data_IF_554893264072
#
_entry.id   IF_554893264072
#
_cell.length_a   1.000
_cell.length_b   1.000
_cell.length_c   1.000
_cell.angle_alpha   90.00
_cell.angle_beta   90.00
_cell.angle_gamma   90.00
#
_symmetry.space_group_name_H-M   'P 1'
#
loop_
_entity.id
_entity.type
_entity.pdbx_description
1 polymer ?
#
# COMPACT_ATOMS: atom_id res chain seq x y z
N UNK A 1 -5.26 -16.49 0.38
CA UNK A 1 -4.53 -16.16 0.96
C UNK A 1 -4.02 -16.61 1.85
N UNK A 2 -3.34 -17.91 2.54
CA UNK A 2 -3.18 -18.74 3.43
C UNK A 2 -1.77 -18.25 4.37
N UNK A 3 -2.16 -18.18 5.75
CA UNK A 3 -0.90 -18.37 6.50
C UNK A 3 -1.10 -18.47 7.78
N UNK A 4 0.07 -19.27 8.48
CA UNK A 4 0.41 -19.55 9.84
C UNK A 4 1.49 -18.79 9.94
N UNK A 5 1.16 -17.94 11.55
CA UNK A 5 2.28 -17.73 12.34
C UNK A 5 2.80 -17.93 13.67
N UNK A 6 3.76 -19.19 13.36
CA UNK A 6 3.95 -19.43 15.18
C UNK A 6 4.17 -18.25 15.89
N UNK A 7 4.74 -17.31 16.13
CA UNK A 7 4.77 -16.28 17.06
C UNK A 7 3.65 -15.56 17.59
N UNK A 8 2.52 -15.52 16.78
CA UNK A 8 1.29 -15.07 17.33
C UNK A 8 0.11 -16.36 17.24
N UNK A 9 0.31 -17.59 17.28
CA UNK A 9 -0.15 -18.73 17.07
C UNK A 9 -1.70 -18.71 16.55
N UNK A 10 -1.40 -17.86 14.59
CA UNK A 10 -2.64 -16.96 14.34
C UNK A 10 -2.88 -18.68 13.36
N UNK A 11 -3.44 -18.93 12.70
CA UNK A 11 -3.97 -19.95 11.20
C UNK A 11 -5.00 -18.76 10.67
N UNK A 12 -4.83 -18.60 9.58
CA UNK A 12 -6.35 -18.26 8.50
C UNK A 12 -5.63 -18.21 7.04
N UNK A 13 -6.93 -17.96 6.58
CA UNK A 13 -6.99 -17.61 5.01
C UNK A 13 -8.00 -16.82 4.75
N UNK A 14 -7.26 -15.74 3.59
CA UNK A 14 -8.10 -14.46 3.32
C UNK A 14 -8.16 -15.12 1.72
N UNK A 15 -9.76 -15.20 1.51
CA UNK A 15 -10.28 -15.19 0.33
C UNK A 15 -10.47 -13.62 -0.56
N UNK A 16 -9.90 -13.44 -1.33
CA UNK A 16 -10.13 -11.96 -2.47
C UNK A 16 -10.40 -12.26 -3.73
N UNK A 17 -11.42 -11.70 -4.23
CA UNK A 17 -12.11 -11.47 -5.52
C UNK A 17 -11.57 -10.12 -5.90
N UNK A 18 -11.50 -10.11 -7.20
CA UNK A 18 -11.21 -8.74 -7.79
C UNK A 18 -11.86 -8.59 -9.28
N UNK A 19 -13.02 -7.42 -9.51
CA UNK A 19 -13.21 -7.61 -10.81
C UNK A 19 -12.58 -5.81 -11.21
N UNK A 20 -12.27 -5.56 -12.59
CA UNK A 20 -12.40 -4.27 -13.14
C UNK A 20 -13.92 -4.01 -13.42
N UNK A 21 -14.19 -2.70 -13.61
CA UNK A 21 -15.05 -1.95 -13.39
C UNK A 21 -16.67 -2.24 -12.48
N UNK A 22 -16.53 -2.88 -11.90
CA UNK A 22 -17.03 -3.42 -10.56
C UNK A 22 -17.03 -2.68 -9.13
N UNK A 23 -17.94 -1.94 -8.71
CA UNK A 23 -18.12 -1.59 -7.35
C UNK A 23 -18.69 -2.09 -6.59
N UNK A 24 -17.98 -2.34 -5.29
CA UNK A 24 -16.86 -2.30 -4.68
C UNK A 24 -15.75 -3.48 -5.74
N UNK A 25 -14.65 -2.81 -6.56
CA UNK A 25 -13.52 -3.34 -7.33
C UNK A 25 -13.12 -4.85 -6.45
N UNK A 26 -13.00 -4.57 -4.94
CA UNK A 26 -12.35 -5.92 -4.31
C UNK A 26 -13.77 -6.65 -3.09
N UNK A 27 -13.45 -7.51 -3.17
CA UNK A 27 -14.49 -8.39 -2.39
C UNK A 27 -13.64 -9.58 -1.44
N UNK A 28 -13.41 -9.02 -0.08
CA UNK A 28 -13.03 -10.31 0.77
C UNK A 28 -13.36 -10.66 2.12
N UNK A 29 -13.26 -11.72 1.88
CA UNK A 29 -12.91 -12.88 3.64
C UNK A 29 -12.14 -13.19 4.02
N UNK A 30 -12.10 -13.19 5.31
CA UNK A 30 -11.31 -13.98 6.34
C UNK A 30 -11.49 -14.59 7.21
N UNK A 31 -10.97 -16.21 6.90
CA UNK A 31 -11.36 -16.83 7.95
C UNK A 31 -10.12 -17.68 9.05
N UNK A 32 -10.15 -17.44 10.27
CA UNK A 32 -9.85 -17.71 11.05
C UNK A 32 -10.09 -19.15 11.54
N UNK A 33 -8.85 -19.79 11.78
CA UNK A 33 -8.71 -21.33 12.18
C UNK A 33 -8.19 -22.03 13.10
N UNK A 34 -8.55 -22.07 14.68
CA UNK A 34 -7.57 -22.98 16.15
C UNK A 34 -6.77 -23.77 15.41
N UNK A 35 -5.23 -23.41 15.38
CA UNK A 35 -3.72 -23.91 15.27
C UNK A 35 -3.69 -25.35 15.46
N UNK A 36 -4.31 -25.93 16.75
CA UNK A 36 -4.09 -26.90 17.50
C UNK A 36 -4.93 -28.14 16.81
N UNK A 37 -6.05 -27.31 16.27
CA UNK A 37 -7.44 -28.86 15.89
C UNK A 37 -7.84 -28.50 14.60
N UNK A 38 -7.19 -27.03 14.02
CA UNK A 38 -8.30 -26.95 12.56
C UNK A 38 -9.65 -26.54 12.66
N UNK A 39 -10.16 -26.36 14.01
CA UNK A 39 -11.59 -25.67 13.61
C UNK A 39 -11.48 -24.30 13.48
N UNK A 40 -12.72 -24.16 12.59
CA UNK A 40 -13.43 -22.50 12.05
C UNK A 40 -13.40 -21.94 13.27
N UNK A 41 -12.70 -20.62 14.25
CA UNK A 41 -13.23 -20.02 15.11
C UNK A 41 -14.46 -18.95 14.73
N UNK A 42 -13.61 -18.22 13.13
CA UNK A 42 -14.69 -16.82 12.70
C UNK A 42 -14.85 -16.74 11.22
N UNK A 43 -15.58 -16.55 10.53
CA UNK A 43 -15.32 -15.91 9.22
C UNK A 43 -15.41 -14.13 9.51
N UNK A 44 -14.79 -13.43 8.44
CA UNK A 44 -14.89 -12.09 9.10
C UNK A 44 -14.87 -11.37 7.85
N UNK A 45 -15.46 -10.27 7.66
CA UNK A 45 -15.63 -9.42 6.45
C UNK A 45 -13.41 -8.94 6.12
N UNK A 46 -13.41 -9.08 5.41
CA UNK A 46 -11.78 -8.80 4.69
C UNK A 46 -11.61 -7.43 4.35
N UNK A 47 -12.77 -7.22 3.89
CA UNK A 47 -12.54 -5.67 2.90
C UNK A 47 -12.09 -4.53 3.75
N UNK A 48 -12.13 -4.45 5.02
CA UNK A 48 -12.12 -3.57 6.17
C UNK A 48 -10.71 -3.86 6.65
N UNK A 49 -10.33 -5.53 7.02
CA UNK A 49 -9.29 -5.46 7.06
C UNK A 49 -8.28 -5.03 6.12
N UNK A 50 -8.57 -5.62 4.91
CA UNK A 50 -7.57 -5.12 3.84
C UNK A 50 -7.38 -3.76 3.47
N UNK A 51 -7.95 -3.13 3.90
CA UNK A 51 -7.27 -1.48 3.81
C UNK A 51 -6.81 -1.24 4.62
N UNK A 52 -7.40 -1.59 6.08
CA UNK A 52 -6.31 -1.18 7.06
C UNK A 52 -4.79 -1.89 7.35
N UNK A 53 -5.15 -2.98 6.60
CA UNK A 53 -3.13 -3.95 7.06
C UNK A 53 -2.71 -3.32 5.76
N UNK A 54 -3.40 -2.59 4.13
CA UNK A 54 -2.47 -2.51 3.06
C UNK A 54 -2.04 -1.01 3.67
N UNK A 55 -2.78 0.18 4.04
CA UNK A 55 -2.52 1.20 4.25
C UNK A 55 -1.37 1.68 6.20
N UNK A 56 -1.31 0.33 6.90
CA UNK A 56 -0.38 -0.30 7.86
C UNK A 56 0.90 -0.45 7.34
N UNK A 57 0.99 -0.90 6.35
CA UNK A 57 2.38 -1.35 6.08
C UNK A 57 3.02 -0.36 5.20
N UNK A 58 2.03 0.39 4.65
CA UNK A 58 2.66 1.65 3.43
C UNK A 58 3.46 2.75 4.69
N UNK A 59 2.22 2.64 6.12
CA UNK A 59 2.93 4.09 6.82
C UNK A 59 3.97 3.01 7.69
N UNK A 60 4.25 2.00 7.93
CA UNK A 60 5.81 1.51 8.15
C UNK A 60 6.77 2.09 7.03
N UNK A 61 6.67 1.37 6.25
CA UNK A 61 7.65 1.18 4.72
C UNK A 61 7.86 3.04 5.26
N UNK A 62 7.07 3.93 4.64
CA UNK A 62 7.27 5.54 5.16
C UNK A 62 7.41 5.59 6.14
N UNK A 63 7.47 5.22 7.34
CA UNK A 63 8.46 5.45 8.19
C UNK A 63 9.99 5.40 8.43
N UNK A 64 10.15 4.73 7.90
CA UNK A 64 11.60 4.09 7.67
C UNK A 64 12.49 4.37 6.24
N UNK A 65 11.82 4.73 4.97
CA UNK A 65 12.17 5.06 3.66
C UNK A 65 11.94 6.55 3.36
N UNK A 66 11.26 7.26 4.11
CA UNK A 66 10.73 8.77 4.23
C UNK A 66 11.71 9.40 3.99
N UNK A 67 12.23 11.04 3.31
CA UNK A 67 13.53 11.91 3.60
C UNK A 67 12.90 12.16 5.14
N UNK A 68 13.75 12.60 5.97
CA UNK A 68 13.87 13.38 7.17
C UNK A 68 12.60 14.46 7.16
N UNK A 69 12.83 15.43 6.28
CA UNK A 69 11.84 16.57 6.35
C UNK A 69 10.70 16.10 5.36
N UNK A 70 9.91 15.46 5.25
CA UNK A 70 8.93 15.69 4.77
C UNK A 70 7.47 16.39 5.01
N UNK A 71 7.08 16.72 4.03
CA UNK A 71 6.42 18.14 4.12
C UNK A 71 4.69 17.57 3.42
N UNK A 72 5.08 17.45 2.25
CA UNK A 72 3.98 17.29 0.99
C UNK A 72 4.00 15.78 0.61
N UNK A 73 2.43 15.50 1.06
CA UNK A 73 1.80 14.11 0.53
C UNK A 73 0.86 14.25 -0.66
N UNK A 74 1.57 12.85 -1.26
CA UNK A 74 1.01 12.73 -2.54
C UNK A 74 0.05 11.54 -2.79
N UNK A 75 -1.33 11.44 -2.96
CA UNK A 75 -2.29 10.48 -3.49
C UNK A 75 -2.54 10.21 -4.65
N UNK A 76 -1.86 9.18 -5.80
CA UNK A 76 -2.60 8.47 -6.90
C UNK A 76 -3.98 8.19 -6.86
N UNK A 77 -5.06 8.43 -7.32
CA UNK A 77 -6.18 7.48 -6.91
C UNK A 77 -6.76 8.28 -5.84
N UNK A 78 -8.12 7.71 -5.73
CA UNK A 78 -9.43 8.09 -4.87
C UNK A 78 -10.12 6.86 -4.49
N UNK A 79 -9.70 6.06 -4.69
CA UNK A 79 -10.49 4.72 -4.09
C UNK A 79 -10.23 4.54 -2.54
N UNK A 80 -10.84 3.44 -2.33
CA UNK A 80 -10.94 2.56 -0.53
C UNK A 80 -9.69 2.07 0.10
N UNK A 81 -8.68 2.51 -1.07
CA UNK A 81 -7.10 2.24 -0.44
C UNK A 81 -6.76 3.97 -0.04
N UNK A 82 -7.04 4.86 -1.01
CA UNK A 82 -6.39 6.12 -0.75
C UNK A 82 -7.33 6.54 0.54
N UNK A 83 -8.55 6.32 0.80
CA UNK A 83 -9.16 6.72 2.45
C UNK A 83 -8.43 6.27 3.39
N UNK A 84 -8.37 5.16 3.37
CA UNK A 84 -7.02 4.15 4.63
C UNK A 84 -5.86 4.78 4.88
N UNK A 85 -5.41 5.29 3.79
CA UNK A 85 -3.95 5.68 3.68
C UNK A 85 -3.81 7.27 3.94
N UNK A 86 -4.88 7.63 3.94
CA UNK A 86 -5.16 9.00 4.30
C UNK A 86 -5.74 9.57 5.67
N UNK A 87 -6.76 8.07 6.23
CA UNK A 87 -6.62 8.56 7.33
C UNK A 87 -5.35 8.11 8.48
N UNK A 88 -4.67 6.82 8.22
CA UNK A 88 -3.64 6.59 8.81
C UNK A 88 -2.30 7.96 8.72
N UNK A 89 -1.97 8.06 7.29
CA UNK A 89 -1.09 9.15 7.40
C UNK A 89 -1.02 10.47 7.98
N UNK A 90 -2.30 10.78 7.91
CA UNK A 90 -1.96 12.28 8.42
C UNK A 90 -2.24 12.24 9.79
N UNK A 91 -2.74 10.74 10.56
CA UNK A 91 -2.43 10.33 12.10
C UNK A 91 -1.42 10.53 12.10
N UNK A 92 -0.46 9.62 11.93
CA UNK A 92 1.10 8.84 11.69
C UNK A 92 2.07 10.31 11.55
N UNK A 93 1.85 11.11 10.54
CA UNK A 93 2.89 11.66 10.02
C UNK A 93 2.24 13.51 9.70
N UNK A 94 3.00 14.67 10.06
CA UNK A 94 2.60 15.86 10.32
C UNK A 94 3.02 17.06 8.35
N UNK A 95 2.51 15.86 7.10
CA UNK A 95 2.03 16.88 6.54
C UNK A 95 2.02 18.25 6.40
N UNK A 96 2.22 19.03 5.80
CA UNK A 96 1.77 21.10 5.46
C UNK A 96 1.01 20.31 4.48
N UNK A 97 1.07 19.91 3.62
CA UNK A 97 0.13 19.83 2.36
C UNK A 97 -0.12 18.20 2.18
N UNK A 98 -1.78 17.77 1.68
CA UNK A 98 -1.80 17.05 1.05
C UNK A 98 -2.67 16.80 -0.30
N UNK A 99 -1.81 16.28 -1.41
CA UNK A 99 -2.65 16.28 -2.73
C UNK A 99 -3.55 15.37 -2.99
N UNK A 100 -4.14 15.50 -4.12
CA UNK A 100 -4.55 14.24 -4.67
C UNK A 100 -4.81 14.45 -6.23
N UNK A 101 -4.52 13.42 -6.92
CA UNK A 101 -5.47 13.60 -8.09
C UNK A 101 -5.94 11.92 -8.39
N UNK A 102 -7.18 11.93 -9.70
CA UNK A 102 -7.63 11.08 -9.69
C UNK A 102 -7.88 11.24 -11.54
N UNK A 103 -8.06 10.13 -11.69
CA UNK A 103 -8.21 10.00 -13.45
C UNK A 103 -9.50 10.87 -13.39
N UNK A 104 -10.23 10.63 -12.81
CA UNK A 104 -12.13 10.81 -12.52
C UNK A 104 -12.16 12.22 -11.44
N UNK A 105 -11.95 13.60 -12.37
CA UNK A 105 -11.82 14.55 -11.29
C UNK A 105 -12.50 14.76 -10.13
N UNK A 106 -14.26 14.56 -10.50
CA UNK A 106 -15.32 13.87 -9.70
C UNK A 106 -14.99 13.45 -8.31
N UNK A 107 -14.08 12.05 -8.45
CA UNK A 107 -13.87 11.23 -7.35
C UNK A 107 -12.83 12.11 -6.37
N UNK A 108 -12.01 12.83 -6.92
CA UNK A 108 -11.11 13.07 -6.44
C UNK A 108 -11.43 14.56 -5.21
N UNK A 109 -12.23 15.93 -5.93
CA UNK A 109 -13.36 16.17 -5.10
C UNK A 109 -13.69 15.76 -3.74
N UNK A 110 -14.97 14.45 -3.96
CA UNK A 110 -15.96 13.89 -3.35
C UNK A 110 -14.80 13.21 -2.65
N UNK A 111 -13.54 12.87 -2.69
CA UNK A 111 -12.59 12.29 -1.60
C UNK A 111 -12.17 13.80 -0.56
N UNK A 112 -11.96 14.88 -1.42
CA UNK A 112 -11.32 15.63 -0.43
C UNK A 112 -12.46 16.78 -0.20
N UNK A 113 -13.84 16.58 -0.12
CA UNK A 113 -14.81 16.85 0.91
C UNK A 113 -15.38 16.00 1.67
N UNK A 114 -14.98 14.66 1.69
CA UNK A 114 -14.96 13.79 2.39
C UNK A 114 -14.44 13.27 3.58
N UNK A 115 -13.23 13.87 3.32
CA UNK A 115 -11.94 13.30 3.92
C UNK A 115 -11.72 15.46 5.50
N UNK A 116 -11.18 14.27 6.65
CA UNK A 116 -11.46 15.62 7.76
C UNK A 116 -9.32 16.24 7.45
N UNK A 117 -10.07 17.52 6.73
CA UNK A 117 -8.24 18.63 6.66
C UNK A 117 -8.06 18.96 5.36
N UNK A 118 -7.49 19.65 5.06
CA UNK A 118 -7.20 20.15 3.82
C UNK A 118 -6.81 19.14 2.68
N UNK A 119 -7.45 19.18 1.54
CA UNK A 119 -6.92 18.10 0.60
C UNK A 119 -6.90 19.01 -0.77
N UNK A 120 -5.48 19.37 -1.42
CA UNK A 120 -5.61 20.11 -3.01
C UNK A 120 -6.00 19.13 -3.90
N UNK A 121 -6.82 19.30 -4.98
CA UNK A 121 -7.26 18.75 -5.85
C UNK A 121 -6.60 19.28 -7.22
N UNK A 122 -5.83 18.91 -7.29
CA UNK A 122 -5.03 18.54 -9.16
C UNK A 122 -5.38 17.97 -10.22
N UNK A 123 -5.05 18.94 -11.02
CA UNK A 123 -5.30 18.32 -12.17
C UNK A 123 -5.04 17.47 -13.44
N UNK A 124 -3.36 17.15 -12.89
CA UNK A 124 -2.61 16.35 -13.39
C UNK A 124 -2.43 15.11 -12.53
N UNK A 125 -1.54 13.85 -12.75
CA UNK A 125 -1.28 12.99 -11.85
C UNK A 125 0.79 14.14 -11.57
N UNK A 126 0.50 14.58 -12.57
CA UNK A 126 2.02 15.32 -12.82
C UNK A 126 2.20 17.06 -11.75
N UNK A 127 1.48 17.19 -11.88
CA UNK A 127 0.64 18.51 -10.75
C UNK A 127 0.92 17.88 -9.37
N UNK A 128 0.06 17.07 -9.20
CA UNK A 128 0.13 16.10 -7.89
C UNK A 128 1.78 15.34 -7.67
N UNK A 129 2.61 15.18 -8.07
CA UNK A 129 3.88 14.49 -7.53
C UNK A 129 4.77 15.89 -7.43
N UNK A 130 4.70 16.96 -8.29
CA UNK A 130 5.92 17.33 -8.70
C UNK A 130 5.96 18.79 -7.26
N UNK A 131 7.23 17.99 -6.63
CA UNK A 131 7.87 18.07 -5.29
C UNK A 131 7.48 17.91 -4.14
N UNK A 132 6.51 16.63 -3.93
CA UNK A 132 6.08 15.75 -3.35
C UNK A 132 7.28 14.91 -2.81
N UNK A 133 7.20 14.72 -1.50
CA UNK A 133 8.28 13.88 -0.75
C UNK A 133 7.57 12.33 -0.39
N UNK A 134 6.31 12.49 -0.12
CA UNK A 134 5.69 11.06 -0.27
C UNK A 134 4.60 10.99 -0.93
N UNK A 135 4.41 10.48 -1.86
CA UNK A 135 3.56 9.64 -3.29
C UNK A 135 2.80 8.06 -2.67
N UNK A 136 2.06 8.17 -3.01
CA UNK A 136 0.74 7.04 -2.49
C UNK A 136 0.32 6.44 -3.94
N UNK A 137 0.86 5.79 -4.88
CA UNK A 137 -0.28 5.48 -5.60
C UNK A 137 -0.99 3.58 -5.66
N UNK A 138 -2.50 4.02 -6.00
CA UNK A 138 -3.34 3.12 -5.42
C UNK A 138 -4.96 3.00 -6.27
N UNK A 139 -4.25 3.17 -7.48
CA UNK A 139 -5.62 3.12 -8.71
C UNK A 139 -5.30 1.96 -9.43
N UNK A 140 -6.13 1.66 -10.45
CA UNK A 140 -6.14 0.34 -10.93
C UNK A 140 -5.51 0.63 -12.74
N UNK A 141 -4.91 1.32 -13.04
CA UNK A 141 -4.14 2.00 -13.58
C UNK A 141 -3.46 0.67 -14.15
N UNK A 142 -3.47 0.29 -15.75
CA UNK A 142 -2.25 -1.03 -15.92
C UNK A 142 -1.48 -0.36 -17.16
N UNK A 143 -1.15 1.23 -17.66
CA UNK A 143 -0.13 2.05 -17.39
C UNK A 143 0.22 2.51 -16.96
N UNK A 144 1.53 3.13 -17.02
CA UNK A 144 2.55 3.57 -16.43
C UNK A 144 1.52 5.26 -15.71
N UNK A 145 1.01 5.93 -14.97
CA UNK A 145 0.35 7.19 -14.34
C UNK A 145 1.51 8.09 -13.64
N UNK A 146 2.67 7.35 -12.91
CA UNK A 146 3.62 8.34 -12.39
C UNK A 146 4.70 7.81 -13.14
N UNK A 147 5.24 8.82 -13.80
CA UNK A 147 6.89 9.23 -14.51
C UNK A 147 7.93 9.60 -13.58
N UNK A 148 9.05 8.96 -13.39
CA UNK A 148 9.82 8.98 -12.85
C UNK A 148 11.04 10.74 -12.86
N UNK A 149 10.54 11.03 -14.13
CA UNK A 149 10.84 12.60 -14.56
C UNK A 149 10.72 13.80 -13.75
N UNK A 150 9.16 13.42 -13.02
CA UNK A 150 8.41 14.39 -12.39
C UNK A 150 8.45 13.95 -10.53
N UNK A 151 8.97 12.69 -10.24
CA UNK A 151 9.63 13.01 -9.13
C UNK A 151 10.78 13.52 -8.09
N UNK A 152 10.55 14.14 -7.20
CA UNK A 152 11.17 14.79 -6.62
C UNK A 152 12.52 13.79 -6.26
N UNK A 153 13.65 14.15 -6.03
CA UNK A 153 14.90 13.30 -5.69
C UNK A 153 14.72 13.52 -4.25
N UNK A 154 14.85 11.78 -3.74
CA UNK A 154 14.93 11.84 -2.37
C UNK A 154 13.19 11.56 -2.22
N UNK A 155 12.58 11.55 -3.01
CA UNK A 155 11.22 10.99 -2.61
C UNK A 155 11.17 9.67 -2.02
N UNK A 156 9.77 9.39 -1.42
CA UNK A 156 9.32 8.30 -0.62
C UNK A 156 7.84 7.45 -1.73
N UNK A 157 8.05 6.64 -2.38
CA UNK A 157 6.87 6.19 -3.12
C UNK A 157 6.17 4.84 -2.82
N UNK A 158 5.50 4.71 -1.80
CA UNK A 158 4.21 3.19 -2.09
C UNK A 158 3.33 3.35 -3.48
N UNK A 159 4.20 2.20 -3.61
CA UNK A 159 3.33 1.53 -5.38
C UNK A 159 2.16 0.30 -4.73
N UNK A 160 0.94 0.29 -4.77
CA UNK A 160 0.18 -0.38 -3.94
C UNK A 160 -1.15 -0.91 -4.77
N UNK A 161 -1.20 -0.12 -6.23
CA UNK A 161 -2.02 -0.46 -7.29
C UNK A 161 -0.51 -1.56 -8.11
N UNK A 162 -2.16 -1.99 -9.45
CA UNK A 162 -0.83 -2.77 -9.81
C UNK A 162 -0.33 -4.54 -9.68
N UNK A 163 -1.32 -4.84 -8.78
CA UNK A 163 -0.62 -6.29 -8.30
C UNK A 163 -1.32 -7.46 -9.26
N UNK A 164 -1.04 -7.14 -11.00
CA UNK A 164 -0.85 -8.06 -11.74
C UNK A 164 0.19 -8.27 -12.72
N UNK A 165 1.07 -9.09 -13.24
CA UNK A 165 2.58 -9.25 -13.79
C UNK A 165 2.53 -8.55 -15.24
N UNK A 166 1.24 -8.20 -15.87
CA UNK A 166 1.03 -7.32 -16.68
C UNK A 166 0.29 -6.03 -16.72
N UNK A 167 0.23 -5.32 -15.93
CA UNK A 167 0.03 -3.78 -14.85
C UNK A 167 0.70 -2.98 -14.32
N UNK A 168 0.78 -2.03 -14.56
CA UNK A 168 2.15 -0.74 -14.13
C UNK A 168 1.25 0.47 -13.64
N UNK A 169 1.50 1.34 -12.89
CA UNK A 169 1.37 2.88 -12.25
C UNK A 169 2.75 3.51 -12.84
N UNK A 170 4.31 2.53 -12.62
CA UNK A 170 5.20 3.76 -12.19
C UNK A 170 5.74 2.85 -13.84
N UNK A 171 6.50 3.64 -14.39
CA UNK A 171 7.23 3.89 -15.63
C UNK A 171 8.60 2.97 -15.78
N UNK A 172 9.25 3.05 -16.60
CA UNK A 172 11.14 2.45 -16.24
C UNK A 172 11.60 3.20 -15.52
N UNK A 173 11.10 5.21 -15.90
CA UNK A 173 12.50 6.01 -14.97
C UNK A 173 12.30 5.63 -13.74
N UNK A 174 10.82 5.65 -13.02
CA UNK A 174 10.39 5.68 -11.70
C UNK A 174 11.15 4.20 -10.73
N UNK A 175 11.60 3.09 -11.91
CA UNK A 175 11.32 1.68 -11.63
C UNK A 175 13.16 1.52 -11.04
N UNK A 176 13.54 2.14 -12.34
CA UNK A 176 15.56 1.54 -12.47
C UNK A 176 16.11 2.69 -11.45
N UNK A 177 15.48 3.84 -11.73
CA UNK A 177 16.24 5.04 -10.53
C UNK A 177 16.02 5.29 -9.75
N UNK A 178 15.14 4.71 -8.65
CA UNK A 178 14.71 4.29 -6.71
C UNK A 178 15.72 3.14 -6.55
N UNK A 179 15.99 3.01 -5.29
CA UNK A 179 16.15 2.19 -4.39
C UNK A 179 14.83 1.14 -4.03
N UNK A 180 14.68 -0.04 -4.79
CA UNK A 180 13.12 -0.55 -4.83
C UNK A 180 13.42 -1.79 -3.76
N UNK A 181 12.40 -1.55 -2.49
CA UNK A 181 11.96 -2.48 -1.63
C UNK A 181 10.58 -3.04 -2.03
N UNK A 182 10.05 -4.06 -1.32
CA UNK A 182 9.41 -4.82 -1.62
C UNK A 182 8.81 -5.51 -0.23
N UNK A 183 7.21 -5.53 -0.25
CA UNK A 183 7.10 -6.56 1.07
C UNK A 183 7.70 -8.10 1.16
N UNK A 184 7.17 -9.07 -0.34
CA UNK A 184 7.95 -10.10 -0.36
C UNK A 184 8.69 -9.84 -2.05
N UNK A 185 10.13 -10.14 -2.09
CA UNK A 185 10.68 -10.92 -3.33
C UNK A 185 10.09 -11.56 -4.34
N UNK A 186 9.62 -13.45 -3.62
CA UNK A 186 8.73 -13.95 -4.29
C UNK A 186 7.92 -13.68 -4.84
N UNK A 187 6.67 -12.85 -4.47
CA UNK A 187 5.62 -11.75 -5.05
C UNK A 187 5.86 -11.26 -5.95
N UNK A 188 6.80 -9.93 -5.77
CA UNK A 188 7.29 -9.01 -6.41
C UNK A 188 7.53 -9.60 -7.80
N UNK A 189 8.26 -10.39 -8.02
CA UNK A 189 8.88 -11.19 -9.16
C UNK A 189 8.14 -12.29 -9.82
N UNK A 190 6.79 -12.45 -9.39
CA UNK A 190 5.86 -13.22 -9.94
C UNK A 190 4.46 -12.11 -10.12
N UNK A 191 3.95 -11.15 -9.58
CA UNK A 191 3.11 -10.61 -9.68
C UNK A 191 2.80 -9.14 -9.73
N UNK A 192 3.92 -8.06 -9.93
CA UNK A 192 4.01 -7.24 -10.03
C UNK A 192 4.84 -6.85 -10.92
N UNK A 193 3.87 -6.25 -12.06
CA UNK A 193 4.30 -5.42 -13.63
C UNK A 193 5.06 -4.43 -13.68
N UNK A 194 4.78 -3.51 -12.37
CA UNK A 194 5.57 -2.57 -12.10
C UNK A 194 7.42 -2.90 -12.17
N UNK A 195 7.76 -4.38 -11.63
CA UNK A 195 9.16 -4.71 -11.24
C UNK A 195 9.33 -5.70 -12.50
N UNK A 196 8.57 -6.60 -13.06
CA UNK A 196 8.75 -7.53 -13.96
C UNK A 196 8.84 -7.07 -15.39
N UNK A 197 8.08 -6.05 -15.56
CA UNK A 197 8.37 -5.64 -17.33
C UNK A 197 9.36 -4.06 -17.08
N UNK A 198 9.84 -3.58 -15.77
CA UNK A 198 10.64 -2.19 -15.92
C UNK A 198 12.63 -3.36 -15.50
N UNK A 199 12.33 -5.04 -15.09
CA UNK A 199 13.11 -5.31 -14.87
C UNK A 199 14.18 -4.57 -13.39
N UNK A 200 13.56 -3.86 -12.99
CA UNK A 200 14.59 -3.43 -11.65
C UNK A 200 14.65 -4.64 -10.78
N UNK A 201 16.13 -4.32 -10.31
CA UNK A 201 16.40 -5.09 -9.50
C UNK A 201 15.68 -5.21 -7.82
N UNK A 202 15.18 -5.49 -7.20
CA UNK A 202 14.64 -5.30 -5.81
C UNK A 202 16.15 -5.48 -4.73
N UNK A 203 16.42 -4.40 -4.32
CA UNK A 203 17.19 -4.28 -3.04
C UNK A 203 16.89 -4.79 -1.36
N UNK A 204 16.19 -5.31 -1.12
CA UNK A 204 15.83 -5.74 0.14
C UNK A 204 14.25 -5.95 0.07
N UNK A 205 13.67 -6.60 1.42
CA UNK A 205 12.04 -6.72 1.73
C UNK A 205 12.24 -5.85 2.75
N UNK A 206 10.78 -5.35 2.88
CA UNK A 206 10.83 -4.37 4.44
C UNK A 206 11.10 -4.89 5.34
N UNK A 207 10.99 -6.13 6.00
CA UNK A 207 11.06 -6.74 7.20
C UNK A 207 12.62 -6.93 6.90
N UNK A 208 13.24 -7.23 6.21
CA UNK A 208 14.95 -7.04 6.02
C UNK A 208 15.26 -5.85 6.44
N UNK A 209 14.16 -4.19 6.15
CA UNK A 209 14.97 -3.20 6.76
C UNK A 209 14.23 -3.12 8.43
N UNK A 210 13.30 -3.52 8.66
CA UNK A 210 12.79 -3.45 9.84
C UNK A 210 13.35 -3.93 10.93
N UNK A 211 13.86 -5.02 10.62
CA UNK A 211 14.92 -5.92 11.83
C UNK A 211 16.71 -5.39 11.25
N UNK A 212 16.72 -4.60 10.32
CA UNK A 212 18.16 -3.52 10.29
C UNK A 212 19.03 -4.60 9.59
N UNK A 213 19.02 -5.68 9.00
CA UNK A 213 19.70 -6.59 8.13
C UNK A 213 20.00 -5.69 6.82
N UNK A 214 19.01 -4.62 6.58
CA UNK A 214 19.17 -3.84 5.34
C UNK A 214 18.97 -2.58 5.93
N UNK A 215 19.70 -1.89 5.36
CA UNK A 215 19.57 -0.19 5.32
C UNK A 215 18.42 0.35 4.96
N UNK A 216 17.95 1.54 5.59
CA UNK A 216 17.20 2.31 4.87
C UNK A 216 17.64 3.75 3.68
N UNK A 217 17.61 3.65 2.60
CA UNK A 217 18.30 4.42 2.30
C UNK A 217 17.20 5.77 1.54
N UNK A 218 16.77 6.74 2.47
CA UNK A 218 16.12 8.07 2.86
C UNK A 218 16.65 8.68 2.32
N UNK A 219 17.81 8.97 1.99
CA UNK A 219 18.39 10.36 1.13
C UNK A 219 18.22 9.79 -0.03
N UNK A 220 18.03 8.73 -0.70
CA UNK A 220 17.43 8.28 -2.17
C UNK A 220 16.34 8.31 -2.09
N UNK A 221 16.01 7.91 -3.76
CA UNK A 221 14.22 8.50 -4.12
C UNK A 221 14.57 6.79 -4.10
N UNK A 222 13.18 6.35 -2.88
CA UNK A 222 13.01 4.95 -2.90
C UNK A 222 11.25 4.79 -3.33
N UNK A 223 10.86 3.50 -3.32
CA UNK A 223 9.98 3.04 -4.39
C UNK A 223 9.73 1.49 -2.82
N UNK A 224 8.08 1.73 -2.00
CA UNK A 224 7.90 0.31 -1.53
C UNK A 224 6.65 -0.32 -2.54
N UNK A 225 7.24 -0.89 -3.16
CA UNK A 225 5.99 -2.28 -4.15
C UNK A 225 5.54 -2.97 -3.00
N UNK A 226 4.12 -2.75 -2.73
CA UNK A 226 3.56 -3.58 -1.61
C UNK A 226 2.01 -4.81 -3.04
N UNK A 227 2.41 -5.37 -2.72
CA UNK A 227 1.19 -6.96 -3.47
C UNK A 227 0.58 -6.99 -2.07
N UNK A 228 0.96 -7.12 -0.48
CA UNK A 228 0.15 -7.55 -0.02
C UNK A 228 0.53 -9.01 0.67
N UNK A 229 0.94 -9.40 1.90
CA UNK A 229 1.13 -10.89 2.03
C UNK A 229 0.04 -11.44 3.01
N UNK A 230 -0.14 -12.62 2.96
CA UNK A 230 -1.15 -13.49 4.03
C UNK A 230 -1.12 -13.02 5.24
N UNK A 231 0.04 -12.79 5.80
CA UNK A 231 0.52 -12.52 7.32
C UNK A 231 0.11 -11.65 7.45
N UNK A 232 0.04 -10.64 6.90
CA UNK A 232 -0.36 -9.15 7.36
C UNK A 232 -2.07 -9.29 7.72
N UNK A 233 -2.65 -9.72 6.75
CA UNK A 233 -4.66 -9.86 7.39
C UNK A 233 -4.41 -11.30 8.20
N UNK A 234 -3.29 -12.18 8.48
CA UNK A 234 -3.54 -13.03 9.60
C UNK A 234 -3.12 -12.15 11.24
N UNK A 235 -2.71 -11.51 10.78
CA UNK A 235 -2.13 -10.87 12.38
C UNK A 235 -3.55 -9.69 12.63
N UNK A 236 -4.03 -8.96 11.63
CA UNK A 236 -4.85 -8.33 11.62
C UNK A 236 -6.02 -8.63 11.91
N UNK A 237 -6.60 -10.25 11.72
CA UNK A 237 -7.87 -10.77 11.71
C UNK A 237 -7.66 -11.17 13.46
N UNK A 238 -6.20 -11.89 13.80
CA UNK A 238 -6.05 -12.30 15.02
C UNK A 238 -6.59 -11.18 15.88
N UNK A 239 -5.88 -10.15 16.02
CA UNK A 239 -6.33 -8.77 16.99
C UNK A 239 -7.44 -8.41 16.61
N UNK A 240 -8.50 -8.25 15.93
CA UNK A 240 -9.78 -8.07 15.86
C UNK A 240 -10.27 -9.24 16.44
N UNK A 241 -10.79 -10.79 16.52
CA UNK A 241 -10.92 -12.12 16.77
C UNK A 241 -10.58 -11.54 18.50
N UNK A 242 -9.16 -11.65 18.81
CA UNK A 242 -9.27 -11.20 20.43
C UNK A 242 -9.83 -10.37 21.03
N UNK A 243 -9.54 -8.96 20.09
CA UNK A 243 -10.76 -7.93 20.98
C UNK A 243 -12.17 -8.16 20.83
N UNK A 244 -12.68 -9.01 20.03
CA UNK A 244 -14.35 -9.66 20.10
C UNK A 244 -14.75 -10.49 20.87
N UNK A 245 -13.67 -11.24 21.08
CA UNK A 245 -13.75 -12.51 22.26
C UNK A 245 -13.58 -11.65 23.43
N UNK A 246 -12.65 -10.87 24.01
CA UNK A 246 -13.05 -9.76 24.95
C UNK A 246 -13.44 -9.13 25.59
N UNK A 247 -14.76 -9.12 24.59
CA UNK A 247 -15.91 -8.12 24.62
C UNK A 247 -16.74 -8.84 25.08
N UNK A 248 -17.13 -10.16 25.29
CA UNK A 248 -17.92 -10.75 25.24
C UNK A 248 -18.05 -11.75 26.56
#
# INVERSE_FOLDING_TARGET
MPAYSAKADALTTKLVTFYENVTPSHQATVLLFDPTNGTLKAVMDGNVITAKRTAAVSAIATKYLMPADSEVLCILGAGVKAYSHYELFTELFSFKEVRIWNRTKENAEKFARTVNGPVQVCSSAQEAVSGADVIVTVTMATQPILHGEWVKPGAHINAVGASRPDWRELDDHAMRNSVLYVDSKEAALSESGDVILSGASVFAELGEVILGSKPALREKTTVFKSLGMAIEDTVAANMVFESWSASG
#
